data_IF_773057604934
#
_entry.id   IF_773057604934
#
_cell.length_a   1.000
_cell.length_b   1.000
_cell.length_c   1.000
_cell.angle_alpha   90.00
_cell.angle_beta   90.00
_cell.angle_gamma   90.00
#
_symmetry.space_group_name_H-M   'P 1'
#
loop_
_entity.id
_entity.type
_entity.pdbx_description
1 polymer ?
#
# COMPACT_ATOMS: atom_id res chain seq x y z
N UNK A 1 10.52 1.19 -8.10
CA UNK A 1 10.48 1.69 -6.81
C UNK A 1 10.12 0.34 -6.21
N UNK A 2 10.91 0.10 -5.22
CA UNK A 2 10.74 -1.07 -4.01
C UNK A 2 9.49 -0.30 -2.72
N UNK A 3 8.80 -1.50 -2.63
CA UNK A 3 7.47 -1.32 -1.59
C UNK A 3 7.21 -2.47 -1.11
N UNK A 4 7.30 -2.04 0.32
CA UNK A 4 7.18 -3.30 1.53
C UNK A 4 6.05 -3.25 1.86
N UNK A 5 4.74 -4.08 2.00
CA UNK A 5 3.50 -4.27 2.41
C UNK A 5 3.12 -4.85 3.67
N UNK A 6 2.34 -4.12 4.27
CA UNK A 6 2.65 -4.38 6.00
C UNK A 6 0.83 -4.78 6.03
N UNK A 7 0.48 -6.04 6.52
CA UNK A 7 -1.13 -6.42 7.35
C UNK A 7 -0.97 -5.47 8.67
N UNK A 8 -1.66 -4.96 9.11
CA UNK A 8 -2.43 -4.38 10.27
C UNK A 8 -3.72 -5.03 10.97
N UNK A 9 -3.87 -5.53 12.18
CA UNK A 9 -5.00 -6.07 12.81
C UNK A 9 -5.56 -7.63 11.60
N UNK A 10 -6.61 -7.46 11.75
CA UNK A 10 -7.07 -9.05 10.84
C UNK A 10 -7.09 -8.94 9.26
N UNK A 11 -6.27 -8.21 8.74
CA UNK A 11 -6.48 -7.94 7.72
C UNK A 11 -4.94 -9.47 7.18
N UNK A 12 -5.84 -9.63 5.55
CA UNK A 12 -5.11 -11.10 4.91
C UNK A 12 -3.63 -10.80 4.95
N UNK A 13 -3.09 -11.66 5.37
CA UNK A 13 -1.64 -12.09 4.88
C UNK A 13 -1.09 -12.25 3.75
N UNK A 14 0.24 -11.45 3.31
CA UNK A 14 0.96 -11.91 2.09
C UNK A 14 1.89 -12.69 2.37
N UNK A 15 2.20 -13.86 1.50
CA UNK A 15 3.28 -14.73 1.96
C UNK A 15 4.35 -13.66 1.25
N UNK A 16 4.62 -13.27 0.09
CA UNK A 16 5.23 -12.41 -0.12
C UNK A 16 5.40 -10.42 -0.23
N UNK A 17 5.95 -10.26 0.66
CA UNK A 17 5.58 -8.75 1.04
C UNK A 17 6.61 -7.87 0.48
N UNK A 18 7.10 -7.99 -0.47
CA UNK A 18 8.08 -6.61 -1.08
C UNK A 18 7.79 -7.00 -2.59
N UNK A 19 7.79 -5.91 -3.15
CA UNK A 19 7.41 -5.94 -4.65
C UNK A 19 8.37 -4.69 -5.43
N UNK A 20 8.31 -5.01 -6.51
CA UNK A 20 8.70 -3.71 -7.41
C UNK A 20 7.55 -3.28 -8.59
N UNK A 21 7.64 -1.87 -8.45
CA UNK A 21 6.22 -1.42 -9.31
C UNK A 21 7.39 -0.21 -9.48
N UNK A 22 6.41 0.51 -11.05
CA UNK A 22 7.03 1.09 -11.97
C UNK A 22 7.12 2.71 -11.07
N UNK A 23 8.01 3.35 -11.21
CA UNK A 23 7.92 4.90 -10.28
C UNK A 23 6.66 5.81 -11.33
N UNK A 24 6.30 5.51 -12.07
CA UNK A 24 5.74 6.23 -12.75
C UNK A 24 4.40 5.79 -12.67
N UNK A 25 3.66 4.65 -11.92
CA UNK A 25 2.56 4.17 -11.38
C UNK A 25 1.87 5.01 -10.45
N UNK A 26 0.57 5.66 -10.62
CA UNK A 26 0.10 6.31 -9.61
C UNK A 26 -0.21 4.94 -7.90
N UNK A 27 -0.75 5.86 -7.08
CA UNK A 27 -1.42 4.85 -5.88
C UNK A 27 -2.49 4.42 -6.11
N UNK A 28 -3.48 4.41 -7.16
CA UNK A 28 -4.84 3.61 -7.26
C UNK A 28 -4.03 2.08 -7.64
N UNK A 29 -2.95 2.22 -8.70
CA UNK A 29 -2.44 1.01 -9.60
C UNK A 29 -1.88 -0.13 -7.86
N UNK A 30 -1.46 0.58 -7.09
CA UNK A 30 -0.63 -0.17 -5.38
C UNK A 30 -2.28 -0.89 -5.06
N UNK A 31 -2.97 0.00 -5.04
CA UNK A 31 -4.44 -0.18 -4.11
C UNK A 31 -5.07 -1.83 -4.84
N UNK A 32 -5.23 -1.69 -6.33
CA UNK A 32 -5.44 -2.50 -7.03
C UNK A 32 -4.98 -3.47 -7.36
N UNK A 33 -3.35 -3.87 -7.24
CA UNK A 33 -2.60 -4.70 -7.04
C UNK A 33 -3.03 -5.20 -5.50
N UNK A 34 -2.60 -4.97 -4.51
CA UNK A 34 -3.08 -5.37 -3.26
C UNK A 34 -4.01 -6.31 -3.41
N UNK A 35 -5.31 -5.59 -3.95
CA UNK A 35 -6.67 -6.12 -3.65
C UNK A 35 -6.31 -7.56 -4.38
N UNK A 36 -6.01 -7.37 -5.81
CA UNK A 36 -5.34 -8.65 -6.49
C UNK A 36 -4.98 -9.88 -5.44
N UNK A 37 -3.59 -9.54 -5.25
CA UNK A 37 -2.51 -10.23 -4.55
C UNK A 37 -3.29 -11.17 -3.97
N UNK A 38 -4.31 -10.47 -2.86
CA UNK A 38 -4.92 -10.37 -1.29
C UNK A 38 -6.28 -11.52 -1.96
N UNK A 39 -6.23 -11.45 -3.13
CA UNK A 39 -8.10 -12.13 -3.77
C UNK A 39 -9.17 -11.52 -3.14
N UNK A 40 -8.72 -10.27 -2.96
CA UNK A 40 -10.18 -9.23 -1.96
C UNK A 40 -11.11 -9.10 -2.68
N UNK A 41 -12.30 -9.72 -2.55
CA UNK A 41 -13.48 -9.69 -3.23
C UNK A 41 -14.27 -9.41 -2.92
N UNK A 42 -14.89 -9.26 -1.12
CA UNK A 42 -15.46 -8.72 0.22
C UNK A 42 -15.74 -7.00 -0.52
N UNK A 43 -17.36 -6.58 -0.34
CA UNK A 43 -17.70 -5.28 -0.13
C UNK A 43 -16.70 -4.19 0.55
N UNK A 44 -16.39 -5.00 2.17
CA UNK A 44 -15.32 -4.37 2.79
C UNK A 44 -14.48 -3.33 2.09
N UNK A 45 -14.16 -2.21 2.19
CA UNK A 45 -13.16 -1.56 2.23
C UNK A 45 -11.44 -1.57 2.73
N UNK A 46 -10.45 -2.10 1.64
CA UNK A 46 -9.19 -2.17 2.47
C UNK A 46 -8.41 -0.78 1.62
N UNK A 47 -8.11 -0.42 3.10
CA UNK A 47 -7.23 0.78 3.61
C UNK A 47 -6.15 0.41 3.38
N UNK A 48 -5.35 1.59 2.85
CA UNK A 48 -4.01 1.88 2.42
C UNK A 48 -3.07 2.98 3.10
N UNK A 49 -2.17 2.60 3.92
CA UNK A 49 -1.72 3.91 4.72
C UNK A 49 -0.04 3.85 4.06
N UNK A 50 0.68 5.21 4.34
CA UNK A 50 2.28 5.29 3.74
C UNK A 50 2.56 5.14 5.09
N UNK A 51 3.75 4.29 5.63
CA UNK A 51 4.64 4.68 7.15
C UNK A 51 3.34 4.92 8.41
N UNK A 52 2.41 3.95 8.32
CA UNK A 52 1.35 4.01 9.49
C UNK A 52 0.97 5.23 9.86
N UNK A 53 0.73 6.23 9.25
CA UNK A 53 0.56 7.90 9.14
C UNK A 53 -0.72 8.22 8.40
N UNK A 54 -0.28 7.87 7.54
CA UNK A 54 -1.73 8.60 6.11
C UNK A 54 -2.23 7.97 4.89
N UNK A 55 -3.51 8.07 4.32
CA UNK A 55 -3.61 7.22 2.92
C UNK A 55 -3.25 8.63 1.72
N UNK A 56 -2.40 7.99 1.11
CA UNK A 56 -2.31 9.02 0.24
C UNK A 56 -3.54 9.38 -1.10
N UNK A 57 -3.56 9.98 -1.35
CA UNK A 57 -4.36 10.42 -2.90
C UNK A 57 -4.00 9.70 -3.56
N UNK A 58 -5.11 8.55 -4.24
CA UNK A 58 -4.62 7.44 -5.25
C UNK A 58 -4.16 8.29 -6.79
N UNK A 59 -4.49 9.45 -7.18
CA UNK A 59 -3.51 10.01 -8.21
C UNK A 59 -2.16 10.20 -7.72
N UNK A 60 -1.77 10.01 -6.73
CA UNK A 60 -0.12 10.29 -6.63
C UNK A 60 0.73 9.44 -7.33
N UNK A 61 1.62 9.59 -7.36
CA UNK A 61 3.04 8.70 -8.09
C UNK A 61 3.70 8.08 -7.29
N UNK A 62 3.71 6.93 -7.58
CA UNK A 62 4.80 6.15 -6.52
C UNK A 62 6.31 6.92 -6.76
N UNK A 63 6.52 7.23 -7.22
CA UNK A 63 8.05 8.11 -7.34
C UNK A 63 7.93 9.48 -6.15
N UNK A 64 6.92 9.90 -6.12
CA UNK A 64 6.45 11.18 -5.33
C UNK A 64 6.28 10.54 -4.04
N UNK A 65 5.80 9.85 -3.72
CA UNK A 65 5.90 9.09 -2.94
C UNK A 65 6.84 8.26 -2.19
N UNK A 66 7.56 7.55 -2.69
CA UNK A 66 8.85 7.66 -2.41
C UNK A 66 10.30 8.41 -2.29
N UNK A 67 10.13 9.27 -3.33
CA UNK A 67 10.93 10.48 -2.73
C UNK A 67 10.63 11.13 -1.32
N UNK A 68 9.43 11.27 -0.87
CA UNK A 68 9.01 11.80 0.18
C UNK A 68 9.24 11.23 1.36
N UNK A 69 8.79 9.71 1.42
CA UNK A 69 8.30 8.91 2.58
C UNK A 69 9.17 7.84 2.02
N UNK A 70 9.93 7.49 1.45
CA UNK A 70 10.95 6.16 1.94
C UNK A 70 11.50 5.58 3.15
N UNK A 71 11.54 4.72 4.00
CA UNK A 71 12.24 3.89 4.92
C UNK A 71 13.29 3.53 4.59
N UNK A 72 14.49 3.50 4.62
CA UNK A 72 15.77 2.55 4.41
C UNK A 72 15.63 2.47 2.74
N UNK A 73 15.21 2.98 1.76
CA UNK A 73 14.91 2.83 0.26
C UNK A 73 13.96 2.25 0.15
N UNK A 74 12.81 1.76 0.47
CA UNK A 74 11.68 1.49 0.54
C UNK A 74 10.41 2.39 0.72
N UNK A 75 9.49 1.71 0.06
CA UNK A 75 7.96 2.77 0.22
C UNK A 75 7.12 1.48 1.48
N UNK A 76 6.84 1.84 2.61
CA UNK A 76 6.38 1.22 3.43
C UNK A 76 4.73 1.71 3.40
N UNK A 77 4.04 0.37 2.58
CA UNK A 77 2.77 0.76 2.24
C UNK A 77 1.59 -0.34 3.65
N UNK A 78 1.31 0.11 4.56
CA UNK A 78 0.22 -0.54 5.53
C UNK A 78 -1.27 -0.97 4.83
N UNK A 79 -2.11 -1.45 5.51
CA UNK A 79 -3.11 -2.01 5.16
C UNK A 79 -4.07 -2.65 5.99
N UNK A 80 -5.14 -2.41 6.19
CA UNK A 80 -6.35 -3.03 6.97
C UNK A 80 -7.59 -2.76 6.51
N UNK A 81 -8.62 -3.43 6.90
CA UNK A 81 -10.15 -4.01 6.66
C UNK A 81 -10.84 -2.51 7.63
N UNK A 82 -9.98 -2.23 8.61
CA UNK A 82 -10.89 -1.20 9.14
C UNK A 82 -9.76 0.06 9.24
N UNK A 83 -10.58 1.25 9.13
CA UNK A 83 -9.61 2.34 8.98
C UNK A 83 -8.81 2.53 10.80
N UNK A 84 -7.51 3.06 10.27
CA UNK A 84 -6.40 2.35 11.51
C UNK A 84 -6.02 4.07 11.87
N UNK A 85 -5.60 4.64 11.01
CA UNK A 85 -5.38 6.35 10.95
C UNK A 85 -6.01 7.10 9.65
N UNK A 86 -5.91 8.51 10.33
CA UNK A 86 -6.64 9.57 9.82
C UNK A 86 -5.31 10.89 9.66
#
# INVERSE_FOLDING_TARGET
VVIVFRAIGNAPILKQKVFKLAASNKFQTVIQFLRKELRYQGPDPLFLYINSAFSPSPDETISNLHKCFNTDGHLIVNYCTTAAWG
#
